data_IF_505666761120
#
_entry.id   IF_505666761120
#
_cell.length_a   1.000
_cell.length_b   1.000
_cell.length_c   1.000
_cell.angle_alpha   90.00
_cell.angle_beta   90.00
_cell.angle_gamma   90.00
#
_symmetry.space_group_name_H-M   'P 1'
#
loop_
_entity.id
_entity.type
_entity.pdbx_description
1 polymer ?
#
# COMPACT_ATOMS: atom_id res chain seq x y z
N UNK A 1 28.24 -1.97 -15.85
CA UNK A 1 27.19 -1.83 -16.76
C UNK A 1 26.42 -1.76 -15.75
N UNK A 2 25.51 -0.92 -15.21
CA UNK A 2 24.06 -0.78 -14.69
C UNK A 2 23.27 -1.30 -14.64
N UNK A 3 22.45 -2.51 -13.69
CA UNK A 3 22.27 -3.06 -13.78
C UNK A 3 20.67 -2.73 -13.99
N UNK A 4 19.83 -3.01 -15.22
CA UNK A 4 18.49 -2.65 -15.61
C UNK A 4 17.34 -2.96 -14.00
N UNK A 5 17.30 -2.38 -13.23
CA UNK A 5 15.86 -2.82 -12.23
C UNK A 5 14.90 -2.91 -12.88
N UNK A 6 14.30 -4.00 -13.70
CA UNK A 6 13.06 -4.31 -14.20
C UNK A 6 12.30 -3.87 -12.99
N UNK A 7 11.47 -2.83 -12.64
CA UNK A 7 10.22 -2.72 -11.87
C UNK A 7 9.11 -3.78 -12.48
N UNK A 8 9.35 -4.50 -11.63
CA UNK A 8 8.62 -5.95 -11.65
C UNK A 8 6.96 -5.28 -11.35
N UNK A 9 6.57 -6.18 -12.09
CA UNK A 9 4.83 -5.69 -12.66
C UNK A 9 4.26 -5.40 -10.86
N UNK A 10 3.79 -4.64 -10.34
CA UNK A 10 3.07 -4.52 -8.88
C UNK A 10 1.84 -5.57 -9.14
N UNK A 11 1.63 -6.97 -8.72
CA UNK A 11 0.14 -6.90 -8.42
C UNK A 11 -0.51 -6.21 -7.80
N UNK A 12 -2.13 -6.16 -8.58
CA UNK A 12 -3.10 -5.30 -7.90
C UNK A 12 -3.93 -6.34 -7.30
N UNK A 13 -5.01 -6.53 -6.23
CA UNK A 13 -5.56 -7.21 -5.12
C UNK A 13 -6.37 -6.20 -4.67
N UNK A 14 -7.88 -7.18 -4.67
CA UNK A 14 -8.99 -6.23 -4.00
C UNK A 14 -9.20 -7.48 -3.04
N UNK A 15 -9.45 -7.52 -1.72
CA UNK A 15 -9.87 -8.71 -0.91
C UNK A 15 -11.26 -8.06 -0.27
N UNK A 16 -12.56 -8.70 -0.42
CA UNK A 16 -13.60 -7.93 0.40
C UNK A 16 -13.68 -8.97 1.81
N UNK A 17 -13.82 -7.85 2.69
CA UNK A 17 -14.41 -8.72 4.09
C UNK A 17 -15.83 -8.24 4.66
N UNK A 18 -16.40 -9.23 5.24
CA UNK A 18 -17.70 -8.98 6.25
C UNK A 18 -17.69 -8.43 7.27
N UNK A 19 -16.38 -8.38 7.91
CA UNK A 19 -16.13 -7.80 9.10
C UNK A 19 -14.19 -7.72 9.42
N UNK A 20 -13.51 -7.16 10.49
CA UNK A 20 -12.46 -7.28 10.81
C UNK A 20 -11.54 -8.20 11.42
N UNK A 21 -13.53 -8.74 12.17
CA UNK A 21 -13.11 -10.43 12.69
C UNK A 21 -12.50 -11.40 11.64
N UNK A 22 -13.45 -11.36 10.31
CA UNK A 22 -12.72 -12.29 9.07
C UNK A 22 -11.71 -11.97 8.75
N UNK A 23 -10.96 -10.45 8.45
CA UNK A 23 -9.41 -10.03 8.01
C UNK A 23 -8.91 -10.68 9.27
N UNK A 24 -8.87 -10.85 10.47
CA UNK A 24 -8.31 -11.33 11.47
C UNK A 24 -8.09 -13.12 10.89
N UNK A 25 -8.73 -13.72 10.95
CA UNK A 25 -8.95 -15.11 10.57
C UNK A 25 -7.88 -15.20 9.65
N UNK A 26 -7.88 -14.53 8.75
CA UNK A 26 -6.62 -14.76 7.19
C UNK A 26 -5.36 -14.22 7.88
N UNK A 27 -5.12 -13.59 8.93
CA UNK A 27 -3.55 -13.24 9.38
C UNK A 27 -2.57 -13.93 10.60
N UNK A 28 -1.77 -14.11 10.30
CA UNK A 28 -0.63 -14.56 10.96
C UNK A 28 0.28 -13.64 11.53
N UNK A 29 0.50 -13.59 12.68
CA UNK A 29 1.76 -12.32 13.00
C UNK A 29 3.17 -13.19 13.34
N UNK A 30 4.13 -12.50 12.76
CA UNK A 30 5.33 -13.19 13.03
C UNK A 30 6.06 -12.09 13.49
N UNK A 31 7.46 -11.99 13.84
CA UNK A 31 8.04 -11.12 14.64
C UNK A 31 8.45 -9.57 13.64
N UNK A 32 8.57 -9.77 12.29
CA UNK A 32 9.04 -9.38 11.55
C UNK A 32 8.06 -8.26 10.54
N UNK A 33 6.57 -9.31 10.52
CA UNK A 33 5.73 -8.70 9.26
C UNK A 33 4.15 -9.98 9.82
N UNK A 34 3.45 -8.99 8.93
CA UNK A 34 2.00 -10.10 9.48
C UNK A 34 1.66 -10.46 8.03
N UNK A 35 1.50 -11.65 8.19
CA UNK A 35 1.23 -12.62 7.39
C UNK A 35 -0.18 -12.93 7.15
N UNK A 36 -0.38 -11.95 6.10
CA UNK A 36 -1.98 -12.27 4.90
C UNK A 36 -2.40 -13.60 3.87
N UNK A 37 -3.11 -14.54 4.51
CA UNK A 37 -3.24 -15.61 3.67
C UNK A 37 -4.81 -15.76 3.42
N UNK A 38 -4.70 -16.08 2.16
CA UNK A 38 -6.11 -16.61 1.59
C UNK A 38 -5.88 -17.67 0.56
N UNK A 39 -6.63 -18.40 -0.06
CA UNK A 39 -6.85 -19.40 -0.92
C UNK A 39 -7.57 -18.92 -2.03
N UNK A 40 -7.13 -18.83 -3.58
CA UNK A 40 -7.34 -18.38 -4.94
C UNK A 40 -6.71 -19.35 -5.59
N UNK A 41 -7.15 -20.05 -6.47
CA UNK A 41 -6.48 -21.30 -7.40
C UNK A 41 -6.52 -20.39 -9.04
N UNK A 42 -6.59 -19.45 -8.98
CA UNK A 42 -6.28 -18.34 -10.56
C UNK A 42 -5.16 -17.72 -10.28
N UNK A 43 -4.60 -17.68 -9.13
CA UNK A 43 -3.50 -16.83 -8.46
C UNK A 43 -2.45 -17.42 -7.88
N UNK A 44 -1.93 -17.06 -9.37
CA UNK A 44 -0.23 -17.87 -9.55
C UNK A 44 1.03 -16.37 -9.42
N UNK A 45 1.03 -15.95 -8.04
CA UNK A 45 2.25 -14.88 -8.17
C UNK A 45 3.56 -15.76 -7.77
N UNK A 46 4.65 -15.26 -8.18
CA UNK A 46 5.99 -15.70 -7.89
C UNK A 46 6.14 -14.82 -6.26
N UNK A 47 7.40 -15.88 -5.64
CA UNK A 47 7.43 -15.33 -4.04
C UNK A 47 8.48 -14.04 -4.42
N UNK A 48 8.40 -13.18 -3.72
CA UNK A 48 9.14 -11.67 -4.04
C UNK A 48 7.91 -10.75 -4.96
N UNK A 49 7.49 -11.16 -5.57
CA UNK A 49 6.67 -10.44 -6.18
C UNK A 49 5.78 -9.22 -5.39
N UNK A 50 5.56 -7.99 -5.51
CA UNK A 50 5.09 -6.74 -4.88
C UNK A 50 3.96 -6.92 -5.16
N UNK A 51 2.90 -6.79 -4.62
CA UNK A 51 1.78 -6.78 -4.12
C UNK A 51 0.83 -5.15 -3.81
N UNK A 52 -0.04 -4.68 -3.71
CA UNK A 52 -0.68 -3.55 -3.39
C UNK A 52 -2.45 -4.20 -3.16
N UNK A 53 -2.75 -3.92 -1.81
CA UNK A 53 -3.83 -4.91 -1.67
C UNK A 53 -4.76 -3.77 -1.16
N UNK A 54 -6.23 -3.83 -1.49
CA UNK A 54 -7.19 -3.16 -1.25
C UNK A 54 -8.12 -3.41 -0.50
N UNK A 55 -8.14 -3.40 0.92
CA UNK A 55 -9.16 -4.18 1.81
C UNK A 55 -10.46 -3.60 1.96
N UNK A 56 -11.58 -3.88 1.69
CA UNK A 56 -13.09 -3.45 1.49
C UNK A 56 -13.76 -4.23 2.51
N UNK A 57 -14.36 -3.36 3.46
CA UNK A 57 -15.39 -4.37 4.12
C UNK A 57 -16.84 -4.07 4.11
N UNK A 58 -17.64 -5.09 3.96
CA UNK A 58 -18.68 -4.64 3.03
C UNK A 58 -19.81 -3.86 3.94
N UNK A 59 -19.91 -3.38 5.09
CA UNK A 59 -20.92 -2.70 6.10
C UNK A 59 -19.65 -1.19 6.42
N UNK A 60 -19.01 -1.00 5.37
CA UNK A 60 -18.50 0.31 5.34
C UNK A 60 -17.73 0.88 4.18
N UNK A 61 -17.68 1.84 4.42
CA UNK A 61 -17.22 3.28 3.21
C UNK A 61 -15.73 2.83 3.28
N UNK A 62 -15.07 1.97 4.74
CA UNK A 62 -13.91 1.93 4.98
C UNK A 62 -12.75 0.94 3.63
N UNK A 63 -12.12 1.74 3.30
CA UNK A 63 -10.93 0.91 2.80
C UNK A 63 -9.49 1.04 3.35
N UNK A 64 -9.05 -0.21 2.97
CA UNK A 64 -7.52 -0.07 3.86
C UNK A 64 -6.76 -0.82 2.66
N UNK A 65 -5.55 0.08 1.96
CA UNK A 65 -4.52 0.03 1.33
C UNK A 65 -3.27 -0.27 1.96
N UNK A 66 -2.83 -1.71 1.64
CA UNK A 66 -1.14 -2.20 2.42
C UNK A 66 -0.65 -2.28 1.48
N UNK A 67 1.00 -2.01 1.17
CA UNK A 67 1.99 -2.72 0.41
C UNK A 67 2.09 -4.35 0.93
N UNK A 68 2.43 -4.99 0.09
CA UNK A 68 2.70 -6.43 0.40
C UNK A 68 3.93 -6.98 -0.48
N UNK A 69 4.30 -8.39 0.09
CA UNK A 69 5.45 -8.81 -1.24
C UNK A 69 4.84 -10.32 -0.87
N UNK A 70 4.52 -11.14 -1.51
CA UNK A 70 4.52 -12.58 -1.86
C UNK A 70 5.59 -13.76 -1.02
N UNK A 71 5.30 -13.84 0.23
CA UNK A 71 6.08 -14.86 0.46
C UNK A 71 6.31 -16.21 0.33
N UNK A 72 4.88 -16.62 -0.02
CA UNK A 72 4.94 -18.02 -0.73
C UNK A 72 3.88 -18.26 -1.42
N UNK A 73 3.24 -18.85 -2.64
CA UNK A 73 2.71 -19.61 -3.06
C UNK A 73 2.53 -21.29 -3.42
N UNK A 74 1.26 -21.77 -2.96
CA UNK A 74 1.00 -22.85 -3.18
C UNK A 74 0.16 -23.85 -3.05
N UNK A 75 -0.18 -24.83 -3.45
CA UNK A 75 -1.37 -25.22 -3.29
C UNK A 75 -2.58 -24.36 -3.49
N UNK A 76 -2.65 -23.75 -4.34
CA UNK A 76 -3.88 -22.90 -4.50
C UNK A 76 -3.66 -21.76 -3.19
N UNK A 77 -2.84 -21.95 -2.13
CA UNK A 77 -2.56 -20.81 -1.20
C UNK A 77 -1.68 -19.72 -1.09
N UNK A 78 -1.93 -18.62 -1.22
CA UNK A 78 -1.21 -17.29 -1.57
C UNK A 78 -0.90 -16.99 0.30
N UNK A 79 0.29 -16.93 0.49
CA UNK A 79 0.80 -15.52 1.73
C UNK A 79 1.34 -14.78 1.12
N UNK A 80 0.97 -13.67 1.64
CA UNK A 80 1.41 -12.11 1.75
C UNK A 80 1.99 -11.47 3.27
N UNK A 81 3.60 -11.06 2.85
CA UNK A 81 3.78 -10.73 4.20
C UNK A 81 3.93 -8.83 4.01
N UNK A 82 3.08 -8.08 4.85
CA UNK A 82 2.71 -6.97 5.20
C UNK A 82 3.70 -6.56 6.20
N UNK A 83 4.88 -6.06 6.13
CA UNK A 83 5.82 -5.41 6.58
C UNK A 83 4.82 -4.32 7.34
N UNK A 84 3.84 -3.61 7.57
CA UNK A 84 3.27 -2.61 8.11
C UNK A 84 3.07 -2.70 9.55
N UNK A 85 3.84 -2.49 10.50
CA UNK A 85 3.80 -2.73 11.77
C UNK A 85 2.35 -1.74 12.27
N UNK A 86 1.93 -0.38 11.56
CA UNK A 86 0.56 0.10 12.02
C UNK A 86 -0.72 -1.06 11.47
N UNK A 87 -0.48 -1.66 10.17
CA UNK A 87 -1.24 -2.62 10.17
C UNK A 87 -1.94 -3.21 10.85
N UNK A 88 -0.26 -4.34 10.91
CA UNK A 88 -0.60 -4.85 12.54
C UNK A 88 -1.30 -4.60 13.64
N UNK A 89 -1.03 -3.37 14.16
CA UNK A 89 -1.49 -2.79 15.32
C UNK A 89 -3.06 -2.23 15.25
N UNK A 90 -3.74 -2.01 14.36
CA UNK A 90 -4.35 -1.84 14.15
C UNK A 90 -5.58 -2.35 13.83
N UNK A 91 -5.10 -3.77 13.34
CA UNK A 91 -5.98 -4.82 13.25
C UNK A 91 -6.28 -5.56 14.50
N UNK A 92 -5.03 -5.58 15.16
CA UNK A 92 -5.08 -6.13 16.76
C UNK A 92 -5.54 -5.39 17.83
N UNK A 93 -5.64 -4.20 18.13
CA UNK A 93 -6.71 -3.10 18.72
C UNK A 93 -7.92 -3.30 18.67
N UNK A 94 -8.61 -3.58 17.41
CA UNK A 94 -9.50 -3.23 16.59
C UNK A 94 -10.12 -2.00 15.88
N UNK A 95 -8.88 -1.17 15.23
CA UNK A 95 -8.62 0.22 15.87
C UNK A 95 -8.71 0.74 14.03
N UNK A 96 -9.27 -0.34 13.53
CA UNK A 96 -9.37 -0.25 12.16
C UNK A 96 -10.69 0.64 11.80
N UNK A 97 -9.70 2.54 11.94
CA UNK A 97 -10.24 3.32 12.09
C UNK A 97 -10.70 3.61 10.47
N UNK A 98 -11.87 3.64 9.63
CA UNK A 98 -12.17 4.14 8.61
C UNK A 98 -11.91 5.42 8.08
N UNK A 99 -11.59 5.47 7.44
CA UNK A 99 -10.96 6.97 6.88
C UNK A 99 -12.14 7.79 5.84
N UNK A 100 -12.93 8.73 5.97
CA UNK A 100 -13.64 9.01 5.11
C UNK A 100 -12.69 9.46 3.37
N UNK A 101 -13.66 8.57 2.74
CA UNK A 101 -12.95 8.87 1.26
C UNK A 101 -12.44 7.70 0.99
N UNK A 102 -12.48 7.49 -0.96
CA UNK A 102 -11.68 6.25 -1.03
C UNK A 102 -10.12 6.44 -1.16
N UNK A 103 -9.26 5.32 -0.77
CA UNK A 103 -7.62 5.18 -1.09
C UNK A 103 -6.98 4.30 -2.27
N UNK A 104 -6.49 4.90 -3.11
CA UNK A 104 -6.12 4.14 -3.88
C UNK A 104 -4.64 3.68 -3.96
N UNK A 105 -4.36 1.91 -3.95
CA UNK A 105 -2.90 1.88 -3.46
C UNK A 105 -2.04 2.37 -5.16
N UNK A 106 -0.85 3.21 -4.73
CA UNK A 106 -0.33 3.55 -5.82
C UNK A 106 1.17 2.83 -6.35
N UNK A 107 2.03 3.05 -4.83
CA UNK A 107 3.40 2.37 -5.52
C UNK A 107 4.37 3.30 -6.43
N UNK A 108 4.24 4.65 -6.24
CA UNK A 108 4.65 5.29 -7.13
C UNK A 108 5.78 6.13 -6.55
N UNK A 109 7.25 6.05 -7.14
CA UNK A 109 8.42 7.21 -6.71
C UNK A 109 7.99 8.20 -6.75
N UNK A 110 8.23 9.34 -5.65
CA UNK A 110 8.26 10.72 -5.54
C UNK A 110 9.34 11.36 -5.24
N UNK A 111 9.91 12.39 -6.44
CA UNK A 111 10.76 13.71 -5.80
C UNK A 111 10.18 14.44 -4.09
N UNK A 112 10.44 14.29 -3.24
CA UNK A 112 10.14 15.06 -1.96
C UNK A 112 10.59 16.39 -1.83
N UNK A 113 10.58 17.51 -2.57
CA UNK A 113 11.64 18.62 -1.88
C UNK A 113 10.66 19.33 -0.66
N UNK A 114 11.64 19.74 0.42
CA UNK A 114 11.15 20.86 1.50
C UNK A 114 11.57 22.44 1.10
N UNK A 115 10.64 23.05 2.11
CA UNK A 115 10.85 24.57 1.99
C UNK A 115 12.47 24.99 2.15
N UNK A 116 13.49 23.75 2.79
CA UNK A 116 15.03 24.13 2.98
C UNK A 116 15.35 23.92 1.67
N UNK A 117 14.86 23.81 0.66
CA UNK A 117 15.53 22.98 -0.76
C UNK A 117 16.08 21.59 -0.89
N UNK A 118 15.78 20.65 0.42
CA UNK A 118 16.41 19.49 0.60
C UNK A 118 15.56 18.28 -0.09
N UNK A 119 16.15 17.13 -1.40
CA UNK A 119 15.37 17.13 -2.35
C UNK A 119 15.38 15.66 -1.16
N UNK A 120 14.47 14.82 -1.37
CA UNK A 120 14.66 13.44 -1.26
C UNK A 120 13.81 12.37 -2.10
N UNK A 121 14.13 10.97 -2.12
CA UNK A 121 13.38 9.93 -3.19
C UNK A 121 12.31 9.14 -1.72
N UNK A 122 10.82 9.03 -2.19
CA UNK A 122 9.94 8.70 -1.32
C UNK A 122 8.66 7.96 -1.64
N UNK A 123 8.06 7.04 -1.73
CA UNK A 123 7.54 5.93 -2.41
C UNK A 123 6.34 6.59 -1.90
N UNK A 124 4.87 6.97 -2.79
CA UNK A 124 3.54 7.09 -2.63
C UNK A 124 3.31 5.63 -2.52
N UNK A 125 2.32 5.67 -1.38
CA UNK A 125 1.85 3.64 -0.71
C UNK A 125 0.29 4.20 -1.06
N UNK A 126 -0.51 5.15 -1.07
CA UNK A 126 -1.46 5.19 -1.25
C UNK A 126 -1.87 6.78 -1.68
N UNK A 127 -3.29 6.73 -2.23
CA UNK A 127 -3.88 8.54 -3.07
C UNK A 127 -5.22 8.39 -2.69
N UNK A 128 -5.56 9.23 -2.17
CA UNK A 128 -6.98 9.77 -2.05
C UNK A 128 -7.19 11.43 -2.81
N UNK A 129 -8.10 12.38 -2.71
CA UNK A 129 -8.69 13.69 -3.21
C UNK A 129 -8.10 14.43 -2.33
N UNK A 130 -7.66 13.50 -0.92
CA UNK A 130 -7.74 14.82 0.03
C UNK A 130 -5.88 14.76 0.23
N UNK A 131 -5.32 13.82 0.20
CA UNK A 131 -3.98 13.08 0.50
C UNK A 131 -3.74 12.11 0.36
N UNK A 132 -2.61 11.38 0.77
CA UNK A 132 -1.83 10.15 0.80
C UNK A 132 -0.81 9.95 1.71
N UNK A 133 -0.17 8.87 1.64
CA UNK A 133 0.37 8.59 2.23
C UNK A 133 1.84 7.81 1.59
N UNK A 134 2.96 8.14 2.35
CA UNK A 134 4.85 8.29 1.40
C UNK A 134 5.29 7.25 2.52
N UNK A 135 6.32 6.61 1.97
CA UNK A 135 7.29 6.01 3.06
C UNK A 135 8.26 5.57 1.98
N UNK A 136 9.53 4.79 2.51
CA UNK A 136 10.54 4.17 1.39
C UNK A 136 11.89 5.73 1.52
N UNK A 137 12.17 6.04 2.63
CA UNK A 137 13.25 7.05 2.23
C UNK A 137 12.86 8.25 2.80
N UNK A 138 11.99 8.45 3.94
CA UNK A 138 11.60 9.51 4.19
C UNK A 138 12.77 10.32 4.71
N UNK A 139 12.96 11.58 4.25
CA UNK A 139 13.89 12.60 5.95
C UNK A 139 14.28 12.14 6.57
N UNK A 140 14.98 12.33 7.70
CA UNK A 140 15.33 11.80 8.98
C UNK A 140 14.66 13.36 9.48
N UNK A 141 15.30 14.22 9.06
CA UNK A 141 14.50 15.82 9.43
C UNK A 141 13.04 16.29 9.05
N UNK A 142 12.37 15.59 8.64
CA UNK A 142 10.74 15.52 8.11
C UNK A 142 10.06 15.83 9.76
N UNK A 143 9.38 16.63 10.07
CA UNK A 143 8.64 16.63 10.94
C UNK A 143 7.11 16.91 10.08
N UNK A 144 6.17 16.70 11.41
CA UNK A 144 4.54 16.93 10.89
C UNK A 144 4.31 18.77 11.23
N UNK A 145 3.47 18.60 10.52
CA UNK A 145 3.64 20.21 9.83
C UNK A 145 4.45 20.85 8.93
N UNK A 146 5.43 19.88 8.64
CA UNK A 146 6.40 20.43 7.48
C UNK A 146 5.21 20.81 6.06
N UNK A 147 6.19 21.94 5.53
CA UNK A 147 5.55 21.97 4.08
C UNK A 147 6.14 21.21 2.81
N UNK A 148 5.42 20.06 2.14
CA UNK A 148 6.83 19.90 1.02
C UNK A 148 5.89 19.91 -0.24
N UNK A 149 7.01 20.18 -1.75
CA UNK A 149 6.75 19.72 -2.62
C UNK A 149 6.86 18.32 -2.84
N UNK A 150 5.60 17.82 -4.37
CA UNK A 150 5.69 16.22 -4.25
C UNK A 150 5.79 16.54 -5.92
N UNK A 151 6.58 15.93 -6.79
CA UNK A 151 6.93 15.56 -7.88
C UNK A 151 6.71 14.02 -8.32
N UNK A 152 5.97 13.78 -9.24
CA UNK A 152 6.76 12.11 -10.20
C UNK A 152 8.21 11.86 -10.34
N UNK A 153 8.60 10.89 -10.02
CA UNK A 153 9.68 10.75 -10.46
C UNK A 153 10.04 10.08 -12.08
N UNK A 154 8.91 9.16 -12.23
CA UNK A 154 8.79 8.94 -13.56
C UNK A 154 7.22 9.27 -13.67
N UNK A 155 7.21 9.82 -15.05
CA UNK A 155 5.91 10.87 -15.98
C UNK A 155 5.78 9.37 -16.83
N UNK A 156 4.77 8.85 -16.62
CA UNK A 156 3.90 8.44 -18.02
C UNK A 156 3.17 9.31 -18.89
N UNK A 157 2.72 8.76 -20.13
CA UNK A 157 2.44 9.26 -20.91
C UNK A 157 0.83 9.89 -20.90
N UNK A 158 0.46 11.48 -21.02
CA UNK A 158 -0.53 12.12 -20.30
C UNK A 158 -0.48 12.44 -18.43
N UNK A 159 0.30 12.26 -18.05
CA UNK A 159 0.72 12.20 -16.24
C UNK A 159 0.90 13.79 -16.52
N UNK A 160 1.01 14.56 -15.35
CA UNK A 160 1.40 16.05 -15.00
C UNK A 160 3.03 15.33 -14.02
N UNK A 161 4.14 16.21 -14.00
CA UNK A 161 4.78 15.83 -13.13
C UNK A 161 4.53 16.34 -11.91
N UNK A 162 4.13 17.21 -11.73
CA UNK A 162 3.91 17.98 -10.29
C UNK A 162 2.52 17.88 -10.07
N UNK A 163 2.17 17.09 -8.53
CA UNK A 163 1.54 16.69 -7.47
C UNK A 163 0.78 17.93 -7.30
N UNK A 164 1.72 19.11 -6.60
CA UNK A 164 1.74 19.96 -5.60
C UNK A 164 2.59 20.21 -4.43
N UNK A 165 1.92 20.82 -3.57
CA UNK A 165 2.38 20.80 -2.21
C UNK A 165 1.16 20.50 -1.34
N UNK A 166 2.08 19.72 -0.10
CA UNK A 166 1.32 19.04 0.37
C UNK A 166 1.86 19.25 1.77
N UNK A 167 1.32 19.23 3.35
CA UNK A 167 1.85 19.43 4.56
C UNK A 167 1.54 18.09 5.05
N UNK A 168 2.55 17.66 5.64
CA UNK A 168 3.00 16.14 7.15
C UNK A 168 1.95 16.40 7.69
N UNK A 169 0.51 15.39 8.10
CA UNK A 169 -0.20 15.23 8.80
C UNK A 169 0.36 14.39 10.05
N UNK A 170 1.15 13.39 10.05
CA UNK A 170 1.82 12.92 11.24
C UNK A 170 2.95 11.49 10.24
N UNK A 171 3.64 11.19 11.11
CA UNK A 171 4.96 10.39 10.68
C UNK A 171 5.18 9.04 11.87
N UNK A 172 4.96 7.91 11.29
CA UNK A 172 5.11 7.31 11.97
C UNK A 172 5.66 5.43 11.58
N UNK A 173 6.39 4.75 12.30
CA UNK A 173 7.06 3.60 11.43
C UNK A 173 7.84 3.66 10.16
N UNK A 174 8.12 4.63 9.65
CA UNK A 174 9.00 4.98 8.45
C UNK A 174 7.93 5.25 7.54
N UNK A 175 6.89 5.59 7.44
CA UNK A 175 5.38 6.09 6.76
C UNK A 175 5.39 7.53 7.50
N UNK A 176 5.07 8.42 6.26
CA UNK A 176 4.19 9.87 6.60
C UNK A 176 2.55 10.04 5.83
N UNK A 177 1.73 10.26 6.75
CA UNK A 177 0.56 10.85 5.82
C UNK A 177 0.43 12.34 5.58
N UNK A 178 0.35 12.94 4.29
CA UNK A 178 0.32 14.02 3.49
C UNK A 178 -0.92 14.24 3.53
N UNK A 179 -1.59 15.52 3.53
CA UNK A 179 -2.40 16.57 3.15
C UNK A 179 -2.33 17.37 2.08
N UNK A 180 -2.61 17.33 1.13
CA UNK A 180 -2.71 17.98 -0.19
C UNK A 180 -3.07 19.58 -0.12
N UNK A 181 -2.83 20.70 -0.33
CA UNK A 181 -3.08 22.05 -0.16
C UNK A 181 -3.67 22.33 -1.51
N UNK A 182 -5.29 22.63 -0.97
CA UNK A 182 -5.94 22.63 -2.21
C UNK A 182 -6.53 24.39 -2.76
N UNK A 183 -4.86 24.84 -2.43
CA UNK A 183 -5.41 26.40 -2.60
C UNK A 183 -5.00 27.00 -4.24
N UNK A 184 -4.25 26.02 -5.39
CA UNK A 184 -4.25 26.03 -6.59
C UNK A 184 -5.76 25.18 -7.64
N UNK A 185 -6.51 25.79 -8.25
CA UNK A 185 -7.46 24.48 -9.39
C UNK A 185 -6.74 24.02 -9.99
N UNK A 186 -4.57 24.32 -11.03
CA UNK A 186 -4.54 23.44 -11.60
C UNK A 186 -3.99 22.12 -10.76
N UNK A 187 -3.41 22.54 -9.19
CA UNK A 187 -3.27 21.48 -8.32
C UNK A 187 -3.84 20.19 -7.81
N UNK A 188 -4.96 20.95 -8.06
CA UNK A 188 -6.46 20.14 -7.72
C UNK A 188 -6.60 19.15 -8.91
N UNK A 189 -6.46 19.50 -10.14
CA UNK A 189 -6.62 19.53 -11.17
C UNK A 189 -5.54 17.82 -11.46
N UNK A 190 -4.18 17.93 -10.93
CA UNK A 190 -3.00 17.10 -11.30
C UNK A 190 -3.44 15.79 -10.30
N UNK A 191 -3.74 16.60 -9.09
CA UNK A 191 -4.31 15.23 -8.01
C UNK A 191 -5.47 14.53 -8.62
N UNK A 192 -5.98 14.99 -8.83
CA UNK A 192 -7.53 14.22 -9.45
C UNK A 192 -7.13 13.35 -10.93
N UNK A 193 -6.63 13.72 -11.79
CA UNK A 193 -5.41 13.10 -12.78
C UNK A 193 -5.05 12.35 -12.21
N UNK A 194 -4.00 12.10 -11.42
CA UNK A 194 -3.28 10.93 -11.07
C UNK A 194 -4.21 10.09 -10.41
N UNK A 195 -5.32 10.18 -9.42
CA UNK A 195 -6.40 9.52 -8.59
C UNK A 195 -6.69 8.61 -10.06
N UNK A 196 -7.72 9.29 -10.78
CA UNK A 196 -8.27 8.87 -11.95
C UNK A 196 -7.28 7.84 -12.58
N UNK A 197 -5.93 8.46 -12.99
CA UNK A 197 -5.02 6.99 -13.67
C UNK A 197 -4.70 5.76 -12.06
N UNK A 198 -4.62 5.94 -11.50
CA UNK A 198 -4.74 5.07 -10.28
C UNK A 198 -5.93 4.06 -10.12
N UNK A 199 -7.14 4.93 -10.69
CA UNK A 199 -8.73 4.06 -10.22
C UNK A 199 -8.31 3.16 -11.71
N UNK A 200 -8.26 3.78 -12.72
CA UNK A 200 -8.06 3.19 -13.91
C UNK A 200 -7.57 1.58 -13.88
N UNK A 201 -6.03 1.60 -13.41
CA UNK A 201 -5.12 0.94 -13.14
C UNK A 201 -6.03 -0.44 -12.16
N UNK A 202 -6.94 0.20 -10.92
CA UNK A 202 -7.60 -0.73 -9.95
C UNK A 202 -8.76 -1.13 -10.36
N UNK A 203 -9.04 -0.97 -11.96
CA UNK A 203 -10.07 -1.83 -12.78
C UNK A 203 -9.75 -3.22 -13.51
N UNK A 204 -8.46 -3.23 -13.02
CA UNK A 204 -7.31 -4.74 -13.24
C UNK A 204 -6.89 -4.90 -12.52
N UNK A 205 -7.79 -5.11 -11.18
CA UNK A 205 -7.37 -5.56 -10.18
C UNK A 205 -7.84 -6.71 -9.93
N UNK A 206 -7.27 -7.50 -9.42
CA UNK A 206 -7.83 -9.17 -9.20
C UNK A 206 -8.79 -9.11 -7.39
N UNK A 207 -9.72 -9.25 -7.83
CA UNK A 207 -11.02 -9.05 -6.97
C UNK A 207 -11.55 -10.81 -6.17
N UNK A 208 -10.90 -10.67 -5.21
CA UNK A 208 -11.15 -11.82 -4.25
C UNK A 208 -12.43 -11.73 -3.00
N UNK A 209 -12.95 -11.70 -3.80
CA UNK A 209 -14.73 -11.85 -2.41
C UNK A 209 -14.97 -12.93 -1.51
N UNK A 210 -15.14 -12.74 -0.35
CA UNK A 210 -14.87 -13.42 1.02
C UNK A 210 -13.94 -14.41 0.68
N UNK A 211 -12.87 -14.20 0.91
CA UNK A 211 -11.70 -15.28 1.07
C UNK A 211 -11.92 -16.47 2.13
N UNK A 212 -12.21 -18.02 1.15
CA UNK A 212 -12.48 -18.81 2.17
C UNK A 212 -11.54 -18.91 3.63
N UNK A 213 -12.69 -19.01 5.09
CA UNK A 213 -11.73 -19.21 6.07
C UNK A 213 -11.52 -20.84 6.10
N UNK A 214 -11.43 -21.67 4.95
CA UNK A 214 -11.32 -22.64 5.32
C UNK A 214 -9.68 -23.34 5.36
N UNK A 215 -8.73 -22.05 5.48
CA UNK A 215 -7.21 -22.95 6.05
C UNK A 215 -6.97 -22.36 7.25
N UNK A 216 -8.16 -23.18 7.99
CA UNK A 216 -7.73 -22.73 9.25
C UNK A 216 -6.72 -24.10 9.96
N UNK A 217 -6.41 -24.89 9.10
CA UNK A 217 -5.31 -25.58 9.35
C UNK A 217 -4.19 -26.33 8.67
N UNK A 218 -3.79 -24.78 7.26
CA UNK A 218 -2.58 -24.82 7.12
C UNK A 218 -1.25 -24.21 8.08
N UNK A 219 -0.63 -25.26 8.77
CA UNK A 219 0.30 -25.29 9.84
C UNK A 219 1.51 -24.67 8.62
N UNK A 220 2.37 -23.35 8.86
CA UNK A 220 3.16 -23.21 8.13
C UNK A 220 4.28 -24.19 7.92
N UNK A 221 4.39 -24.81 7.21
CA UNK A 221 5.81 -25.76 6.79
C UNK A 221 7.04 -25.11 7.12
N UNK A 222 7.41 -25.65 9.11
CA UNK A 222 8.10 -25.49 9.36
C UNK A 222 9.34 -25.63 8.02
N UNK A 223 10.23 -24.78 8.08
CA UNK A 223 11.54 -24.67 7.34
C UNK A 223 12.49 -25.55 8.15
N UNK A 224 12.63 -27.10 7.10
CA UNK A 224 13.31 -27.84 8.02
C UNK A 224 14.72 -27.31 7.63
N UNK A 225 15.32 -26.84 8.56
CA UNK A 225 16.88 -26.47 8.52
C UNK A 225 16.80 -27.86 8.44
N UNK A 226 17.80 -28.20 7.31
CA UNK A 226 18.18 -29.28 7.08
C UNK A 226 20.38 -28.84 7.08
N UNK A 227 20.41 -28.89 8.44
CA UNK A 227 21.77 -28.58 8.43
C UNK A 227 21.93 -29.64 8.01
N UNK A 228 23.69 -29.90 6.87
CA UNK A 228 24.73 -30.60 6.86
C UNK A 228 25.74 -29.52 6.02
#
# INVERSE_FOLDING_TARGET
MPAERRLGKTALLRLSFASVEQLRAHLRFEDKATLLFFRDAELDLAAGTTAMIEMVFDNSEQTRVVRASVARSSGGVLWLAVPDARFAREVTERALVGRRGRRLGVDRLLRLERESGAESMVTLLDISLAGGRIGGGLPPQLSVGDRVALELASIEVGETPGIGTARVAWIDAGEAGILFERTEPARRAAVAKLFEACEFRWRSAHEIRHPDTCCRGAEPLRATSSCC
#
